data_IF_016151216798
#
_entry.id   IF_016151216798
#
_cell.length_a   1.000
_cell.length_b   1.000
_cell.length_c   1.000
_cell.angle_alpha   90.00
_cell.angle_beta   90.00
_cell.angle_gamma   90.00
#
_symmetry.space_group_name_H-M   'P 1'
#
loop_
_entity.id
_entity.type
_entity.pdbx_description
1 polymer ?
#
# COMPACT_ATOMS: atom_id res chain seq x y z
N UNK A 1 16.20 13.52 -6.15
CA UNK A 1 15.81 12.33 -5.08
C UNK A 1 14.40 11.51 -6.10
N UNK A 2 15.03 10.12 -6.56
CA UNK A 2 14.08 9.19 -7.64
C UNK A 2 12.61 8.88 -6.57
N UNK A 3 11.49 9.19 -7.50
CA UNK A 3 10.21 8.95 -6.66
C UNK A 3 9.73 7.90 -7.36
N UNK A 4 9.61 7.39 -9.10
CA UNK A 4 9.51 6.21 -9.58
C UNK A 4 10.54 6.13 -10.63
N UNK A 5 10.67 5.00 -11.18
CA UNK A 5 11.64 4.47 -12.52
C UNK A 5 9.73 3.88 -13.49
N UNK A 6 10.28 4.09 -14.66
CA UNK A 6 9.43 3.80 -15.66
C UNK A 6 10.35 3.26 -17.44
N UNK A 7 9.38 2.16 -17.65
CA UNK A 7 10.36 1.12 -18.33
C UNK A 7 9.98 0.02 -18.49
N UNK A 8 11.16 -0.37 -19.77
CA UNK A 8 10.62 -2.19 -19.65
C UNK A 8 11.73 -3.05 -18.51
N UNK A 9 10.92 -4.10 -18.63
CA UNK A 9 11.55 -5.09 -17.52
C UNK A 9 12.52 -5.98 -18.25
N UNK A 10 13.17 -5.71 -17.69
CA UNK A 10 14.60 -6.65 -18.68
C UNK A 10 14.86 -7.49 -17.81
N UNK A 11 14.65 -7.70 -16.81
CA UNK A 11 14.98 -9.17 -15.67
C UNK A 11 14.10 -9.06 -14.72
N UNK A 12 13.89 -10.49 -14.28
CA UNK A 12 13.16 -10.48 -12.67
C UNK A 12 13.83 -11.94 -12.38
N UNK A 13 14.22 -11.63 -11.41
CA UNK A 13 14.62 -12.96 -9.80
C UNK A 13 14.18 -12.61 -8.49
N UNK A 14 14.26 -13.18 -7.97
CA UNK A 14 13.46 -14.15 -6.29
C UNK A 14 13.48 -12.74 -5.64
N UNK A 15 14.30 -11.54 -5.53
CA UNK A 15 14.13 -10.45 -5.20
C UNK A 15 14.64 -8.93 -5.68
N UNK A 16 14.70 -9.38 -6.98
CA UNK A 16 15.35 -8.26 -8.16
C UNK A 16 14.51 -7.89 -9.11
N UNK A 17 14.18 -6.41 -9.70
CA UNK A 17 13.71 -6.76 -10.82
C UNK A 17 14.78 -5.46 -11.48
N UNK A 18 15.18 -5.61 -12.64
CA UNK A 18 16.09 -4.98 -13.52
C UNK A 18 15.08 -4.07 -14.72
N UNK A 19 14.59 -2.73 -14.68
CA UNK A 19 13.59 -2.03 -15.56
C UNK A 19 15.06 -0.97 -16.37
N UNK A 20 14.66 -1.23 -17.57
CA UNK A 20 15.22 -0.95 -18.49
C UNK A 20 15.07 0.82 -18.97
N UNK A 21 15.28 1.98 -18.65
CA UNK A 21 14.82 3.01 -18.66
C UNK A 21 15.66 3.61 -19.86
N UNK A 22 15.21 3.48 -21.30
CA UNK A 22 16.03 4.16 -22.31
C UNK A 22 17.57 3.67 -22.43
N UNK A 23 17.93 2.42 -22.20
CA UNK A 23 19.23 2.28 -22.13
C UNK A 23 19.77 2.11 -21.12
N UNK A 24 19.10 2.47 -19.98
CA UNK A 24 19.80 2.11 -18.68
C UNK A 24 19.47 1.07 -17.67
N UNK A 25 19.65 0.76 -17.15
CA UNK A 25 19.39 -1.11 -16.55
C UNK A 25 19.39 -0.95 -15.03
N UNK A 26 18.32 -0.40 -14.67
CA UNK A 26 18.15 -0.29 -13.01
C UNK A 26 17.89 -1.66 -12.29
N UNK A 27 19.05 -1.80 -11.73
CA UNK A 27 18.89 -2.92 -10.96
C UNK A 27 18.00 -2.58 -8.97
N UNK A 28 16.53 -2.87 -9.05
CA UNK A 28 15.95 -2.64 -8.06
C UNK A 28 15.76 -4.07 -7.25
N UNK A 29 15.95 -3.71 -5.95
CA UNK A 29 15.85 -4.54 -4.78
C UNK A 29 13.88 -4.54 -4.90
N UNK A 30 13.61 -5.75 -4.57
CA UNK A 30 12.08 -5.48 -4.17
C UNK A 30 11.23 -7.01 -3.43
N UNK A 31 9.77 -6.60 -3.24
CA UNK A 31 9.33 -8.29 -2.72
C UNK A 31 8.86 -9.22 -2.92
N UNK A 32 9.12 -10.30 -2.97
CA UNK A 32 8.83 -11.50 -3.80
C UNK A 32 7.34 -11.08 -4.27
N UNK A 33 6.49 -10.16 -3.98
CA UNK A 33 5.02 -10.37 -4.18
C UNK A 33 5.23 -9.17 -5.42
N UNK A 34 5.83 -8.48 -5.43
CA UNK A 34 6.14 -7.50 -6.42
C UNK A 34 7.22 -7.70 -7.46
N UNK A 35 8.07 -8.58 -7.22
CA UNK A 35 8.46 -9.81 -8.45
C UNK A 35 7.69 -10.36 -9.01
N UNK A 36 7.08 -11.17 -8.52
CA UNK A 36 5.72 -12.03 -9.19
C UNK A 36 4.89 -11.16 -9.81
N UNK A 37 4.71 -9.65 -9.42
CA UNK A 37 3.47 -9.49 -10.06
C UNK A 37 4.57 -8.41 -11.57
N UNK A 38 5.87 -8.12 -11.41
CA UNK A 38 6.56 -7.74 -12.30
C UNK A 38 7.02 -9.22 -13.83
N UNK A 39 6.90 -10.43 -12.95
CA UNK A 39 6.96 -11.26 -14.16
C UNK A 39 6.04 -11.49 -15.10
N UNK A 40 5.34 -10.85 -14.60
CA UNK A 40 3.73 -10.99 -15.40
C UNK A 40 3.47 -9.51 -16.78
N UNK A 41 4.45 -8.74 -16.38
CA UNK A 41 4.20 -7.89 -17.26
C UNK A 41 5.49 -7.59 -18.13
N UNK A 42 5.50 -6.18 -19.01
CA UNK A 42 7.01 -6.41 -19.92
C UNK A 42 7.21 -4.72 -19.75
N UNK A 43 6.24 -3.97 -19.20
CA UNK A 43 6.81 -2.67 -18.57
C UNK A 43 6.04 -2.38 -17.14
N UNK A 44 6.63 -1.50 -16.75
CA UNK A 44 6.35 -1.15 -15.29
C UNK A 44 6.57 0.81 -15.28
N UNK A 45 5.57 1.45 -14.44
CA UNK A 45 6.40 2.44 -13.46
C UNK A 45 6.07 2.14 -12.11
N UNK A 46 7.29 1.89 -11.54
CA UNK A 46 7.62 1.46 -10.17
C UNK A 46 7.72 2.40 -9.37
N UNK A 47 7.26 2.73 -7.94
CA UNK A 47 7.28 4.04 -7.37
C UNK A 47 8.85 2.96 -6.67
N UNK A 48 9.99 3.67 -5.64
CA UNK A 48 11.31 3.15 -5.68
C UNK A 48 11.63 4.48 -4.63
N UNK A 49 12.53 3.77 -3.77
CA UNK A 49 13.01 4.63 -2.62
C UNK A 49 14.42 4.19 -2.49
N UNK A 50 15.45 5.97 -2.72
CA UNK A 50 16.63 5.03 -2.71
C UNK A 50 17.60 5.16 -1.66
N UNK A 51 18.03 4.33 -1.32
CA UNK A 51 18.91 4.11 0.05
C UNK A 51 20.36 4.14 -0.37
N UNK A 52 21.02 5.66 0.43
CA UNK A 52 21.80 6.19 -0.07
C UNK A 52 22.87 5.91 1.37
N UNK A 53 24.07 5.21 1.38
CA UNK A 53 25.02 4.74 2.46
C UNK A 53 26.26 5.52 1.93
N UNK A 54 27.37 5.08 2.65
CA UNK A 54 28.98 6.17 2.32
C UNK A 54 29.49 4.75 0.91
N UNK A 55 29.52 3.77 1.50
CA UNK A 55 29.81 2.65 0.22
C UNK A 55 28.65 2.28 -0.71
N UNK A 56 27.17 2.45 -0.68
CA UNK A 56 26.62 1.52 -1.75
C UNK A 56 25.27 2.47 -1.45
N UNK A 57 24.73 2.55 -3.12
CA UNK A 57 23.39 3.28 -3.33
C UNK A 57 22.76 1.87 -3.72
N UNK A 58 21.52 1.73 -3.15
CA UNK A 58 20.46 0.86 -3.17
C UNK A 58 18.96 1.55 -3.64
N UNK A 59 18.00 0.84 -4.58
CA UNK A 59 17.45 1.04 -4.86
C UNK A 59 16.76 0.20 -4.70
N UNK A 60 14.92 0.45 -3.96
CA UNK A 60 13.98 -0.09 -3.38
C UNK A 60 12.96 -0.11 -4.22
N UNK A 61 12.00 -1.26 -4.94
CA UNK A 61 10.96 -0.83 -5.73
C UNK A 61 9.67 -1.53 -4.69
N UNK A 62 8.38 -1.11 -5.20
CA UNK A 62 7.09 -1.35 -4.87
C UNK A 62 5.89 -1.41 -6.11
N UNK A 63 5.17 -2.44 -5.94
CA UNK A 63 4.27 -2.57 -6.97
C UNK A 63 3.12 -0.99 -6.80
N UNK A 64 3.29 -0.68 -5.62
CA UNK A 64 2.02 0.42 -5.67
C UNK A 64 2.58 1.17 -4.23
N UNK A 65 2.18 2.75 -4.41
CA UNK A 65 2.48 3.92 -3.50
C UNK A 65 2.22 2.81 -2.48
N UNK A 66 1.23 2.48 -1.72
CA UNK A 66 0.52 1.42 -0.75
C UNK A 66 1.94 1.05 -0.12
N UNK A 67 2.23 0.00 -0.98
CA UNK A 67 3.42 -0.92 -0.59
C UNK A 67 4.43 -0.10 -0.11
N UNK A 68 5.02 1.16 -0.94
CA UNK A 68 6.36 1.83 -0.83
C UNK A 68 5.43 2.66 0.99
N UNK A 69 4.51 3.18 1.22
CA UNK A 69 4.59 3.80 2.56
C UNK A 69 4.53 3.05 3.26
N UNK A 70 4.10 1.64 3.73
CA UNK A 70 3.97 1.00 4.67
C UNK A 70 5.35 0.52 4.77
N UNK A 71 6.76 0.54 3.55
CA UNK A 71 7.95 0.46 3.95
C UNK A 71 8.51 1.44 4.25
N UNK A 72 8.30 2.61 4.03
CA UNK A 72 8.38 3.98 4.51
C UNK A 72 8.42 3.65 6.01
N UNK A 73 7.30 3.54 6.75
CA UNK A 73 6.79 3.21 8.11
C UNK A 73 7.33 1.99 8.67
N UNK A 74 7.61 1.21 8.36
CA UNK A 74 8.83 0.20 8.38
C UNK A 74 9.98 0.48 8.77
N UNK A 75 11.10 1.09 7.87
CA UNK A 75 12.00 1.47 8.40
C UNK A 75 12.48 2.49 9.18
N UNK A 76 11.53 3.55 9.89
CA UNK A 76 11.12 3.83 10.77
C UNK A 76 11.34 3.66 12.22
N UNK A 77 11.38 2.12 11.50
CA UNK A 77 10.87 1.30 13.19
C UNK A 77 12.81 1.13 13.62
N UNK A 78 12.77 1.23 15.12
CA UNK A 78 14.24 0.84 15.27
C UNK A 78 14.63 -0.30 15.14
N UNK A 79 15.70 -0.95 14.53
CA UNK A 79 15.98 -1.86 14.46
C UNK A 79 15.49 -3.03 12.82
N UNK A 80 15.21 -2.01 12.30
CA UNK A 80 14.45 -2.51 10.97
C UNK A 80 15.13 -1.81 9.78
N UNK A 81 15.79 -2.27 9.20
CA UNK A 81 16.23 -1.87 7.65
C UNK A 81 15.93 -1.98 6.91
N UNK A 82 16.44 -1.16 5.67
CA UNK A 82 15.26 -1.44 4.13
C UNK A 82 15.35 -2.48 3.99
N UNK A 83 16.40 -3.74 3.70
CA UNK A 83 17.03 -5.55 3.41
C UNK A 83 15.50 -5.80 4.61
N UNK A 84 15.20 -6.10 5.49
CA UNK A 84 14.49 -6.52 6.59
C UNK A 84 12.86 -5.62 6.23
N UNK A 85 12.86 -4.82 5.62
CA UNK A 85 11.36 -4.15 5.27
C UNK A 85 10.83 -4.70 4.17
N UNK A 86 11.64 -4.94 3.13
CA UNK A 86 11.47 -5.61 1.73
C UNK A 86 10.97 -7.47 2.50
N UNK A 87 11.78 -7.82 3.06
CA UNK A 87 11.67 -9.04 3.65
C UNK A 87 9.89 -9.29 4.07
N UNK A 88 9.50 -8.03 5.02
CA UNK A 88 8.15 -8.55 6.01
C UNK A 88 7.64 -8.13 4.67
N UNK A 89 7.82 -7.22 3.89
CA UNK A 89 6.32 -6.78 2.58
C UNK A 89 6.63 -7.84 1.76
N UNK A 90 7.51 -9.11 1.58
CA UNK A 90 7.78 -10.14 0.93
C UNK A 90 7.17 -11.43 1.95
N UNK A 91 6.90 -11.47 3.06
CA UNK A 91 6.12 -12.72 4.14
C UNK A 91 4.82 -12.25 4.68
N UNK A 92 4.13 -11.63 4.37
CA UNK A 92 2.50 -11.58 3.95
C UNK A 92 2.05 -10.19 3.05
N UNK A 93 0.88 -10.42 2.67
CA UNK A 93 0.42 -9.37 2.04
C UNK A 93 -0.01 -8.56 3.02
N UNK A 94 0.31 -7.17 2.16
CA UNK A 94 -0.07 -5.76 2.60
C UNK A 94 -1.19 -5.53 3.92
N UNK A 95 -2.55 -5.96 3.66
CA UNK A 95 -3.64 -6.17 4.28
C UNK A 95 -3.53 -6.46 5.72
N UNK A 96 -3.21 -8.15 5.84
CA UNK A 96 -2.37 -9.51 6.29
C UNK A 96 -1.40 -8.70 7.77
N UNK A 97 -0.46 -7.35 6.71
CA UNK A 97 0.70 -6.98 7.75
C UNK A 97 0.03 -6.11 8.57
N UNK A 98 -1.54 -4.82 7.77
CA UNK A 98 -1.46 -4.12 8.41
C UNK A 98 -2.83 -4.57 9.77
N UNK A 99 -3.12 -5.38 9.35
CA UNK A 99 -3.79 -6.13 10.54
C UNK A 99 -3.54 -6.81 11.62
N UNK A 100 -1.93 -7.36 11.65
CA UNK A 100 -1.30 -7.96 12.32
C UNK A 100 -0.44 -7.09 13.20
N UNK A 101 -0.57 -6.01 12.43
CA UNK A 101 0.18 -4.69 13.45
C UNK A 101 -0.75 -3.60 14.34
N UNK A 102 -2.26 -3.66 13.85
CA UNK A 102 -3.00 -3.33 14.23
C UNK A 102 -3.89 -4.38 15.50
N UNK A 103 -3.37 -5.07 15.47
CA UNK A 103 -3.86 -6.62 16.18
C UNK A 103 -2.84 -6.78 17.47
N UNK A 104 -1.33 -6.06 16.71
CA UNK A 104 -0.20 -6.15 18.03
C UNK A 104 -0.05 -8.01 17.85
N UNK A 105 -0.67 -8.35 16.71
CA UNK A 105 -0.32 -10.19 16.36
C UNK A 105 1.62 -10.28 16.15
N UNK A 106 2.34 -10.51 17.74
CA UNK A 106 3.43 -10.40 17.59
C UNK A 106 4.01 -12.17 17.15
N UNK A 107 2.82 -12.79 17.08
CA UNK A 107 3.21 -14.57 16.63
C UNK A 107 2.92 -14.53 15.12
N UNK A 108 2.33 -13.53 14.29
CA UNK A 108 2.08 -13.23 12.67
C UNK A 108 3.32 -12.70 12.39
N UNK A 109 3.79 -11.64 13.15
CA UNK A 109 5.10 -10.85 12.68
C UNK A 109 5.91 -11.92 12.96
N UNK A 110 6.67 -12.65 14.25
CA UNK A 110 7.45 -13.37 13.99
C UNK A 110 7.93 -14.29 13.04
N UNK A 111 6.92 -14.89 12.64
CA UNK A 111 7.04 -16.17 11.93
C UNK A 111 7.83 -15.47 10.46
N UNK A 112 7.60 -13.84 9.91
CA UNK A 112 8.28 -13.47 8.97
C UNK A 112 10.36 -13.79 9.12
N UNK A 113 10.54 -14.50 8.02
CA UNK A 113 12.08 -14.67 8.10
C UNK A 113 12.92 -13.76 8.55
N UNK A 114 13.60 -13.31 9.40
CA UNK A 114 14.39 -12.49 9.85
C UNK A 114 13.72 -11.30 11.32
N UNK A 115 12.46 -11.33 11.29
CA UNK A 115 12.09 -11.14 12.42
C UNK A 115 12.05 -11.86 13.64
N UNK A 116 12.77 -11.29 14.43
CA UNK A 116 12.42 -11.93 15.71
C UNK A 116 11.65 -11.35 16.78
N UNK A 117 11.35 -11.74 17.42
CA UNK A 117 10.25 -11.71 18.71
C UNK A 117 10.54 -10.39 19.21
N UNK A 118 11.61 -9.52 19.62
CA UNK A 118 11.84 -7.86 19.94
C UNK A 118 11.12 -7.04 19.06
N UNK A 119 11.53 -7.71 17.63
CA UNK A 119 11.62 -6.62 16.36
C UNK A 119 10.31 -6.76 16.43
N UNK A 120 8.77 -8.35 16.00
CA UNK A 120 7.92 -8.11 15.85
C UNK A 120 7.35 -6.72 17.41
N UNK A 121 7.64 -7.02 18.59
CA UNK A 121 6.90 -6.48 19.15
C UNK A 121 7.47 -4.91 19.21
N UNK A 122 8.20 -4.93 18.98
CA UNK A 122 8.46 -3.15 18.15
C UNK A 122 7.56 -2.54 16.94
N UNK A 123 7.53 -3.25 16.09
CA UNK A 123 6.99 -3.27 14.86
C UNK A 123 5.55 -2.56 15.43
N UNK A 124 5.12 -4.13 16.08
CA UNK A 124 3.63 -3.49 16.63
C UNK A 124 3.11 -2.39 17.81
N UNK A 125 4.50 -2.53 18.38
CA UNK A 125 4.19 -0.63 19.33
C UNK A 125 3.90 0.48 18.84
N UNK A 126 5.08 1.12 17.69
CA UNK A 126 5.88 1.61 16.85
C UNK A 126 4.79 2.37 16.22
N UNK A 127 3.88 1.21 15.55
CA UNK A 127 3.35 1.43 14.37
C UNK A 127 2.10 1.23 14.30
N UNK A 128 1.59 0.40 15.65
CA UNK A 128 0.08 0.23 16.05
C UNK A 128 -1.06 1.58 15.46
N UNK A 129 -0.74 2.89 15.66
CA UNK A 129 -0.75 4.14 16.02
C UNK A 129 -1.63 4.63 13.97
N UNK A 130 -0.07 4.56 13.54
CA UNK A 130 0.22 5.10 12.18
C UNK A 130 -0.52 4.21 11.18
N UNK A 131 -0.67 2.52 11.43
CA UNK A 131 -1.58 1.83 10.61
C UNK A 131 -3.19 2.15 10.54
N UNK A 132 -3.57 2.45 11.90
CA UNK A 132 -4.82 3.13 11.81
C UNK A 132 -4.91 4.50 11.00
N UNK A 133 -4.41 5.14 10.81
CA UNK A 133 -4.28 6.64 10.07
C UNK A 133 -4.00 5.87 8.47
N UNK A 134 -3.36 4.95 8.52
CA UNK A 134 -2.88 4.20 7.06
C UNK A 134 -4.42 3.75 6.60
N UNK A 135 -4.64 3.01 7.25
CA UNK A 135 -6.21 2.10 6.85
C UNK A 135 -6.95 2.77 6.55
N UNK A 136 -7.04 4.49 7.31
CA UNK A 136 -8.31 4.86 6.89
C UNK A 136 -8.15 5.85 5.65
N UNK A 137 -7.01 5.58 5.05
CA UNK A 137 -6.31 6.33 3.73
C UNK A 137 -6.87 5.57 2.22
N UNK A 138 -7.14 3.92 3.13
CA UNK A 138 -7.68 3.29 1.54
C UNK A 138 -8.67 3.50 1.15
N UNK A 139 -9.77 4.13 1.89
CA UNK A 139 -10.91 4.81 1.39
C UNK A 139 -10.84 5.76 0.56
N UNK A 140 -9.80 6.39 0.62
CA UNK A 140 -9.58 7.68 -0.91
C UNK A 140 -8.78 7.30 -2.07
N UNK A 141 -8.11 6.55 -1.66
CA UNK A 141 -7.29 5.69 -2.69
C UNK A 141 -7.75 4.65 -3.48
N UNK A 142 -9.00 4.32 -3.11
CA UNK A 142 -9.63 3.19 -3.84
C UNK A 142 -10.62 3.77 -4.95
N UNK A 143 -10.94 4.90 -4.65
CA UNK A 143 -12.15 5.63 -5.70
C UNK A 143 -11.10 6.02 -6.90
N UNK A 144 -9.73 5.99 -6.86
CA UNK A 144 -8.88 6.46 -8.45
C UNK A 144 -9.13 4.88 -9.08
N UNK A 145 -9.55 3.81 -8.73
CA UNK A 145 -9.03 2.62 -9.34
C UNK A 145 -10.60 1.90 -9.39
N UNK A 146 -11.02 2.25 -10.36
CA UNK A 146 -12.64 1.42 -10.81
C UNK A 146 -12.90 0.17 -10.36
N UNK A 147 -13.73 -0.23 -9.87
CA UNK A 147 -14.56 -1.07 -9.15
C UNK A 147 -15.71 -1.54 -8.05
N UNK A 148 -16.88 -0.97 -7.90
CA UNK A 148 -17.66 -1.21 -7.22
C UNK A 148 -17.36 -1.35 -5.40
N UNK A 149 -17.02 -0.07 -5.01
CA UNK A 149 -16.66 0.29 -3.89
C UNK A 149 -18.11 1.54 -3.42
N UNK A 150 -18.35 1.62 -2.65
CA UNK A 150 -19.58 2.69 -2.25
C UNK A 150 -18.96 3.85 -2.05
N UNK A 151 -19.61 4.90 -2.82
CA UNK A 151 -19.22 6.19 -3.33
C UNK A 151 -19.27 7.44 -1.81
N UNK A 152 -17.48 7.28 -1.31
CA UNK A 152 -17.49 7.68 0.30
C UNK A 152 -17.84 9.19 -0.05
N UNK A 153 -17.25 10.07 -1.10
CA UNK A 153 -17.57 11.29 -1.10
C UNK A 153 -18.98 11.51 -0.80
N UNK A 154 -19.80 10.77 -1.78
CA UNK A 154 -21.59 11.04 -1.15
C UNK A 154 -21.67 10.69 0.08
N UNK A 155 -21.08 9.33 0.67
CA UNK A 155 -21.16 8.88 2.06
C UNK A 155 -20.81 10.66 3.56
N UNK A 156 -20.05 10.88 2.91
CA UNK A 156 -19.31 12.43 3.71
C UNK A 156 -20.04 13.19 3.71
N UNK A 157 -20.70 13.83 2.13
CA UNK A 157 -21.70 14.78 1.67
C UNK A 157 -22.59 14.13 2.53
N UNK A 158 -23.28 13.36 2.65
CA UNK A 158 -24.62 12.87 3.34
C UNK A 158 -24.59 13.46 5.22
N UNK A 159 -23.37 12.79 5.68
CA UNK A 159 -23.11 12.81 7.22
C UNK A 159 -22.87 14.58 7.34
N UNK A 160 -22.52 15.21 6.19
CA UNK A 160 -22.21 16.96 6.49
C UNK A 160 -24.06 17.59 6.51
N UNK A 161 -24.43 16.50 5.92
CA UNK A 161 -25.78 17.15 5.88
C UNK A 161 -26.88 16.57 7.23
N UNK A 162 -26.20 15.53 7.99
CA UNK A 162 -26.93 15.39 8.89
C UNK A 162 -27.14 13.79 8.98
N UNK A 163 -27.18 12.89 8.29
CA UNK A 163 -27.57 11.66 8.11
C UNK A 163 -26.38 10.84 9.24
N UNK A 164 -26.93 9.80 9.97
CA UNK A 164 -25.70 9.34 10.54
C UNK A 164 -25.07 8.02 9.48
N UNK A 165 -23.61 7.75 9.62
CA UNK A 165 -22.41 7.33 8.68
C UNK A 165 -23.50 5.70 7.99
N UNK A 166 -23.84 5.02 8.98
CA UNK A 166 -24.33 4.10 8.60
C UNK A 166 -25.43 4.12 7.78
N UNK A 167 -26.45 5.11 8.01
CA UNK A 167 -27.60 5.06 7.63
C UNK A 167 -27.08 5.87 5.95
N UNK A 168 -26.17 6.83 5.87
CA UNK A 168 -25.66 7.23 4.74
C UNK A 168 -25.32 5.81 3.42
N UNK A 169 -24.16 5.54 4.21
CA UNK A 169 -23.69 3.92 3.16
C UNK A 169 -24.83 3.26 3.18
N UNK A 170 -25.56 2.63 3.82
CA UNK A 170 -27.17 2.08 3.34
C UNK A 170 -27.76 2.66 2.26
N UNK A 171 -28.03 3.78 2.21
CA UNK A 171 -28.62 4.76 1.45
C UNK A 171 -27.83 5.35 -0.13
N UNK A 172 -26.49 4.99 0.05
CA UNK A 172 -25.61 5.52 -1.18
C UNK A 172 -25.49 3.99 -2.05
N UNK A 173 -25.49 2.61 -1.08
CA UNK A 173 -25.52 1.02 -1.50
C UNK A 173 -26.69 1.03 -2.80
N UNK A 174 -27.51 1.47 -2.08
CA UNK A 174 -28.70 1.17 -2.82
C UNK A 174 -29.05 2.04 -4.22
N UNK A 175 -28.53 3.00 -3.98
CA UNK A 175 -29.07 4.44 -5.21
C UNK A 175 -27.66 3.99 -6.12
N UNK A 176 -26.33 3.98 -5.50
CA UNK A 176 -25.43 3.69 -6.37
C UNK A 176 -24.84 2.76 -7.78
N UNK A 177 -24.61 3.47 -8.95
CA UNK A 177 -24.48 3.06 -10.23
C UNK A 177 -22.91 2.88 -10.82
N UNK A 178 -22.11 1.95 -11.37
CA UNK A 178 -21.42 1.65 -11.63
C UNK A 178 -20.27 3.55 -12.32
N UNK A 179 -21.62 4.22 -12.87
CA UNK A 179 -20.80 5.89 -13.96
C UNK A 179 -21.76 6.72 -13.46
N UNK A 180 -22.12 6.76 -12.17
CA UNK A 180 -22.85 7.82 -11.39
C UNK A 180 -21.90 9.01 -10.46
N UNK A 181 -21.94 10.04 -10.94
CA UNK A 181 -21.15 10.80 -10.21
C UNK A 181 -21.42 11.40 -8.79
N UNK A 182 -20.57 11.59 -7.64
CA UNK A 182 -20.55 11.73 -6.40
C UNK A 182 -21.95 12.98 -6.26
N UNK A 183 -22.10 13.78 -7.11
CA UNK A 183 -23.03 14.85 -6.95
C UNK A 183 -25.18 13.99 -7.15
N UNK A 184 -24.57 13.36 -8.52
CA UNK A 184 -25.67 12.67 -8.83
C UNK A 184 -25.67 11.51 -7.72
N UNK A 185 -25.33 11.12 -7.10
CA UNK A 185 -25.57 10.10 -5.85
C UNK A 185 -25.94 10.29 -5.15
N UNK A 186 -25.26 11.52 -4.35
CA UNK A 186 -26.07 12.18 -3.03
C UNK A 186 -28.35 13.04 -3.45
N UNK A 187 -28.01 13.63 -4.86
CA UNK A 187 -29.45 13.60 -5.50
C UNK A 187 -29.90 12.47 -5.34
N UNK A 188 -29.60 11.44 -5.75
CA UNK A 188 -30.61 10.34 -5.82
C UNK A 188 -30.92 9.99 -4.39
N UNK A 189 -30.48 9.58 -3.81
CA UNK A 189 -30.49 9.62 -1.65
C UNK A 189 -31.34 10.27 -1.59
N UNK A 190 -31.07 12.15 -1.99
CA UNK A 190 -32.59 12.70 -1.27
C UNK A 190 -33.49 13.02 -1.86
N UNK A 191 -33.68 12.58 -2.98
CA UNK A 191 -35.37 12.23 -3.63
C UNK A 191 -35.97 10.87 -3.23
N UNK A 192 -35.35 10.15 -2.47
CA UNK A 192 -36.03 8.59 -2.27
C UNK A 192 -36.35 8.64 -1.11
#
# INVERSE_FOLDING_TARGET
MFDYISGKIAAVAENRVVVDCGGVGFSVTASAFTCAECSRKTEVKMPVYLAVREDALELFGFSSERERELFLMLIGVSGVGPKLAVAILGGMTADRLSASIATADVAALSSIKGVGKKTAERIALELKNKIADFAGTDVLGAVAAGGGAVNEDAVLALVSLGYDRKEAESAVRKVAKPDMSTEDTVRAVLRG
#
